data_IF_182543567954
#
_entry.id   IF_182543567954
#
_cell.length_a   1.000
_cell.length_b   1.000
_cell.length_c   1.000
_cell.angle_alpha   90.00
_cell.angle_beta   90.00
_cell.angle_gamma   90.00
#
_symmetry.space_group_name_H-M   'P 1'
#
loop_
_entity.id
_entity.type
_entity.pdbx_description
1 polymer ?
#
# COMPACT_ATOMS: atom_id res chain seq x y z
N UNK A 1 -5.66 15.99 -64.70
CA UNK A 1 -3.95 16.41 -64.14
C UNK A 1 -4.68 16.06 -62.70
N UNK A 2 -3.21 14.58 -62.32
CA UNK A 2 -3.92 13.71 -61.28
C UNK A 2 -3.36 14.16 -59.88
N UNK A 3 -4.50 13.74 -59.00
CA UNK A 3 -4.16 14.28 -57.56
C UNK A 3 -3.14 13.51 -56.92
N UNK A 4 -2.46 14.02 -56.99
CA UNK A 4 -1.06 12.57 -56.29
C UNK A 4 -1.94 12.45 -54.83
N UNK A 5 -1.78 11.57 -54.06
CA UNK A 5 -2.55 11.10 -52.65
C UNK A 5 -0.66 10.49 -51.92
N UNK A 6 -0.34 11.51 -51.25
CA UNK A 6 0.43 11.07 -50.65
C UNK A 6 0.03 10.31 -48.74
N UNK A 7 0.03 9.12 -49.15
CA UNK A 7 0.41 8.00 -48.09
C UNK A 7 1.26 8.30 -47.16
N UNK A 8 1.49 9.36 -45.65
CA UNK A 8 2.63 9.24 -45.18
C UNK A 8 2.23 8.58 -43.99
N UNK A 9 2.31 7.10 -44.02
CA UNK A 9 1.96 5.88 -42.56
C UNK A 9 3.43 6.40 -42.08
N UNK A 10 3.40 6.98 -40.79
CA UNK A 10 4.11 6.81 -39.50
C UNK A 10 3.55 6.11 -38.58
N UNK A 11 4.05 5.12 -38.33
CA UNK A 11 4.30 4.14 -37.30
C UNK A 11 4.87 5.45 -36.12
N UNK A 12 3.53 5.43 -35.37
CA UNK A 12 3.40 6.13 -34.21
C UNK A 12 3.02 4.46 -33.14
N UNK A 13 4.47 4.17 -33.19
CA UNK A 13 5.61 3.38 -32.27
C UNK A 13 4.78 4.34 -30.90
N UNK A 14 3.91 3.20 -30.12
CA UNK A 14 3.03 4.04 -28.96
C UNK A 14 4.05 4.09 -28.00
N UNK A 15 4.74 5.05 -27.87
CA UNK A 15 5.80 5.10 -26.31
C UNK A 15 4.92 5.12 -25.46
N UNK A 16 4.75 3.12 -25.04
CA UNK A 16 4.12 3.16 -23.58
C UNK A 16 4.89 4.17 -22.51
N UNK A 17 4.09 4.95 -22.20
CA UNK A 17 4.44 6.42 -21.37
C UNK A 17 4.21 5.12 -20.00
N UNK A 18 5.54 4.34 -19.21
CA UNK A 18 4.78 4.20 -17.69
C UNK A 18 4.42 5.41 -17.29
N UNK A 19 2.74 5.66 -16.95
CA UNK A 19 2.15 6.17 -15.87
C UNK A 19 2.62 6.05 -15.05
N UNK A 20 3.27 6.69 -13.89
CA UNK A 20 3.53 6.63 -12.53
C UNK A 20 2.26 6.91 -12.26
N UNK A 21 1.64 5.81 -10.87
CA UNK A 21 0.14 6.21 -10.34
C UNK A 21 0.92 7.39 -9.54
N UNK A 22 0.18 8.22 -9.19
CA UNK A 22 0.49 9.44 -8.42
C UNK A 22 -0.80 9.12 -7.21
N UNK A 23 0.48 9.69 -5.99
CA UNK A 23 -0.25 9.40 -4.76
C UNK A 23 -1.84 11.03 -4.98
N UNK A 24 -2.87 10.52 -4.10
CA UNK A 24 -3.47 11.61 -3.98
C UNK A 24 -3.19 12.29 -2.57
N UNK A 25 -3.27 13.09 -2.25
CA UNK A 25 -2.93 14.12 -1.48
C UNK A 25 -4.23 15.56 -0.85
N UNK A 26 -4.49 15.04 0.67
CA UNK A 26 -5.50 15.82 0.62
C UNK A 26 -5.87 16.73 2.64
N UNK A 27 -6.05 17.84 2.39
CA UNK A 27 -6.03 18.33 3.88
C UNK A 27 -6.82 18.03 4.57
N UNK A 28 -6.53 17.29 5.75
CA UNK A 28 -7.25 17.08 7.14
C UNK A 28 -6.84 17.62 8.50
N UNK A 29 -7.47 18.88 8.81
CA UNK A 29 -6.97 19.88 9.85
C UNK A 29 -5.38 20.24 9.28
N UNK A 30 -4.82 20.07 10.30
CA UNK A 30 -3.09 20.52 10.25
C UNK A 30 -2.06 19.34 9.82
N UNK A 31 -3.05 18.24 9.49
CA UNK A 31 -2.54 17.50 8.47
C UNK A 31 -3.03 17.28 7.41
N UNK A 32 -2.35 16.04 6.66
CA UNK A 32 -2.31 15.52 5.05
C UNK A 32 -2.32 14.62 4.84
N UNK A 33 -3.71 14.29 4.46
CA UNK A 33 -3.94 12.89 4.37
C UNK A 33 -3.87 12.27 3.09
N UNK A 34 -2.53 10.99 3.10
CA UNK A 34 -2.01 10.28 1.71
C UNK A 34 -3.03 9.30 1.63
N UNK A 35 -3.04 8.88 0.24
CA UNK A 35 -3.18 7.85 -0.33
C UNK A 35 -2.78 7.54 -1.50
N UNK A 36 -2.17 6.24 -1.29
CA UNK A 36 -1.00 5.86 -2.33
C UNK A 36 -1.53 4.51 -3.37
N UNK A 37 -1.11 4.39 -4.28
CA UNK A 37 -2.85 3.46 -5.72
C UNK A 37 -1.43 2.51 -5.98
N UNK A 38 -1.94 1.36 -6.24
CA UNK A 38 -0.89 0.25 -7.09
C UNK A 38 -1.61 0.62 -8.77
N UNK A 39 -0.89 0.28 -9.74
CA UNK A 39 -1.15 0.42 -11.19
C UNK A 39 -2.55 -0.26 -11.74
N UNK A 40 -3.24 -1.11 -10.67
CA UNK A 40 -4.52 -1.20 -10.86
C UNK A 40 -5.78 -0.07 -10.45
N UNK A 41 -5.32 0.87 -9.59
CA UNK A 41 -6.14 1.58 -8.73
C UNK A 41 -6.31 1.52 -7.93
N UNK A 42 -5.79 0.44 -7.18
CA UNK A 42 -6.78 -0.01 -5.59
C UNK A 42 -5.81 0.78 -4.51
N UNK A 43 -6.05 0.84 -3.49
CA UNK A 43 -5.13 1.52 -2.27
C UNK A 43 -4.13 0.52 -1.94
N UNK A 44 -2.94 1.17 -2.48
CA UNK A 44 -2.09 0.43 -1.63
C UNK A 44 -1.27 0.83 -0.43
N UNK A 45 -1.41 2.03 -0.18
CA UNK A 45 -1.27 2.68 1.73
C UNK A 45 -2.05 4.19 1.60
N UNK A 46 -2.62 4.23 2.87
CA UNK A 46 -3.13 5.06 3.19
C UNK A 46 -2.44 5.75 4.87
N UNK A 47 -2.38 7.00 5.02
CA UNK A 47 -2.19 7.73 6.46
C UNK A 47 -2.36 8.99 6.08
N UNK A 48 -1.07 9.33 7.08
CA UNK A 48 -1.07 11.06 7.48
C UNK A 48 0.27 11.56 7.23
N UNK A 49 0.39 12.97 7.19
CA UNK A 49 2.07 13.79 7.21
C UNK A 49 1.18 14.94 7.75
N UNK A 50 2.19 15.11 9.07
CA UNK A 50 2.30 16.55 9.40
C UNK A 50 4.00 17.04 9.12
N UNK A 51 3.22 18.78 8.93
CA UNK A 51 4.86 19.19 8.59
C UNK A 51 6.09 18.19 7.62
N UNK A 52 5.52 17.73 6.57
CA UNK A 52 6.21 16.84 5.46
C UNK A 52 6.69 15.45 6.45
N UNK A 53 6.71 15.14 7.51
CA UNK A 53 6.68 13.93 8.28
C UNK A 53 5.89 13.22 8.50
N UNK A 54 5.53 11.37 8.45
CA UNK A 54 4.39 10.98 8.58
C UNK A 54 3.60 10.50 10.30
N UNK A 55 2.82 10.73 10.22
CA UNK A 55 1.58 10.65 11.72
C UNK A 55 0.59 10.12 11.50
N UNK A 56 0.43 9.89 12.94
CA UNK A 56 -0.99 8.80 13.08
C UNK A 56 -0.79 7.89 12.28
N UNK A 57 -2.03 6.97 12.17
CA UNK A 57 -2.33 5.50 11.90
C UNK A 57 -1.72 5.34 10.26
N UNK A 58 -1.04 4.44 10.07
CA UNK A 58 -0.78 3.91 8.42
C UNK A 58 -1.32 2.68 8.44
N UNK A 59 -2.09 2.62 7.33
CA UNK A 59 -2.40 1.12 6.58
C UNK A 59 -1.79 1.19 5.68
N UNK A 60 -1.30 -0.47 5.26
CA UNK A 60 -0.85 -0.96 4.17
C UNK A 60 -1.90 -2.27 3.48
N UNK A 61 -2.36 -2.25 2.25
CA UNK A 61 -3.07 -2.96 1.38
C UNK A 61 -1.98 -3.74 0.48
N UNK A 62 -2.93 -5.02 0.06
CA UNK A 62 -2.13 -5.72 -1.15
C UNK A 62 -3.21 -5.73 -2.36
N UNK A 63 -2.50 -6.35 -3.70
CA UNK A 63 -3.14 -5.83 -4.86
C UNK A 63 -4.92 -6.23 -4.88
N UNK A 64 -5.30 -7.01 -3.92
CA UNK A 64 -6.61 -7.44 -4.13
C UNK A 64 -7.68 -6.66 -2.61
N UNK A 65 -6.78 -5.63 -2.39
CA UNK A 65 -7.82 -4.75 -1.12
C UNK A 65 -7.21 -5.33 0.17
N UNK A 66 -6.00 -6.54 -0.02
CA UNK A 66 -6.29 -7.08 1.84
C UNK A 66 -5.21 -6.93 2.34
N UNK A 67 -5.56 -6.12 4.15
CA UNK A 67 -4.84 -5.27 4.99
C UNK A 67 -3.87 -5.92 5.20
N UNK A 68 -2.72 -5.77 4.95
CA UNK A 68 -1.10 -6.27 4.94
C UNK A 68 -0.24 -6.05 6.04
N UNK A 69 -0.56 -4.73 6.60
CA UNK A 69 -0.05 -3.93 7.71
C UNK A 69 -0.78 -2.63 8.43
N UNK A 70 -0.30 -2.24 9.77
CA UNK A 70 -1.03 -1.22 9.93
C UNK A 70 -0.13 -0.95 11.21
N UNK A 71 -0.01 0.38 11.75
CA UNK A 71 0.91 0.82 12.51
C UNK A 71 0.44 2.45 13.16
N UNK A 72 1.32 2.95 14.35
CA UNK A 72 1.18 4.46 13.97
C UNK A 72 2.99 5.32 14.10
N UNK A 73 2.63 6.32 13.26
CA UNK A 73 4.00 6.85 13.22
C UNK A 73 3.59 8.33 14.10
N UNK A 74 4.68 8.74 14.39
CA UNK A 74 4.70 10.21 15.21
C UNK A 74 5.91 10.70 15.31
N UNK A 75 6.22 11.66 14.33
CA UNK A 75 6.82 12.35 13.64
C UNK A 75 7.72 11.90 12.63
N UNK A 76 7.65 11.13 12.30
CA UNK A 76 8.21 10.27 11.09
C UNK A 76 8.88 8.88 12.00
N UNK A 77 8.87 8.48 13.25
CA UNK A 77 8.40 7.69 14.18
C UNK A 77 8.18 6.37 14.18
N UNK A 78 8.01 5.54 13.86
CA UNK A 78 7.05 3.94 13.82
C UNK A 78 7.25 3.69 15.68
N UNK A 79 5.94 3.94 16.28
CA UNK A 79 5.16 3.76 17.78
C UNK A 79 4.54 2.88 17.95
N UNK A 80 4.29 2.75 19.24
CA UNK A 80 3.25 1.55 19.22
C UNK A 80 3.22 -0.01 18.93
N UNK A 81 2.13 -0.34 18.59
CA UNK A 81 1.99 -1.53 18.18
C UNK A 81 1.89 -1.65 16.84
N UNK A 82 2.34 -2.48 15.85
CA UNK A 82 2.67 -2.50 14.35
C UNK A 82 2.28 -4.07 14.00
N UNK A 83 1.21 -4.18 13.38
CA UNK A 83 0.48 -5.58 12.93
C UNK A 83 0.54 -5.60 11.37
N UNK A 84 1.50 -6.57 11.28
CA UNK A 84 1.56 -7.41 9.95
C UNK A 84 0.69 -8.41 9.58
N UNK A 85 0.13 -8.71 8.55
CA UNK A 85 -0.98 -9.76 8.18
C UNK A 85 -0.16 -10.30 7.02
N UNK A 86 0.16 -11.76 7.17
CA UNK A 86 0.48 -13.06 5.80
C UNK A 86 -0.57 -13.68 5.80
N UNK A 87 -1.00 -13.76 4.37
CA UNK A 87 -2.12 -14.67 3.61
C UNK A 87 -1.27 -15.62 3.19
N UNK A 88 -1.25 -17.27 3.81
CA UNK A 88 -0.27 -17.86 2.42
C UNK A 88 -1.87 -18.48 1.98
N UNK A 89 -2.08 -17.95 0.23
CA UNK A 89 -2.44 -18.88 -0.23
C UNK A 89 -2.44 -20.33 -0.48
N UNK A 90 -1.38 -21.07 -0.65
CA UNK A 90 -1.30 -22.43 -0.68
C UNK A 90 -1.36 -23.20 0.51
N UNK A 91 -2.28 -23.01 1.35
CA UNK A 91 -2.09 -23.29 2.64
C UNK A 91 -3.30 -23.10 3.56
N UNK A 92 -4.05 -22.19 3.45
CA UNK A 92 -4.81 -21.18 4.15
C UNK A 92 -4.22 -20.97 5.33
N UNK A 93 -3.37 -20.80 5.60
CA UNK A 93 -2.96 -19.92 7.09
C UNK A 93 -2.23 -18.67 7.22
N UNK A 94 -3.47 -17.96 7.94
CA UNK A 94 -3.40 -16.68 8.50
C UNK A 94 -2.41 -16.34 9.49
N UNK A 95 -1.23 -15.81 9.12
CA UNK A 95 -0.29 -15.27 10.18
C UNK A 95 -0.34 -13.80 10.48
N UNK A 96 -0.29 -13.44 11.71
CA UNK A 96 -0.61 -11.96 12.26
C UNK A 96 1.00 -12.05 13.07
N UNK A 97 1.84 -10.97 12.77
CA UNK A 97 2.74 -10.42 13.72
C UNK A 97 2.29 -9.14 14.46
N UNK A 98 2.74 -8.93 15.51
CA UNK A 98 2.44 -7.76 16.44
C UNK A 98 3.90 -7.35 16.60
N UNK A 99 4.52 -6.21 16.47
CA UNK A 99 5.65 -5.79 16.51
C UNK A 99 5.35 -4.54 17.53
N UNK A 100 6.06 -4.25 18.92
CA UNK A 100 6.01 -3.41 19.41
C UNK A 100 7.19 -1.59 18.95
N UNK A 101 6.82 -1.07 18.60
CA UNK A 101 8.11 0.04 18.23
C UNK A 101 8.03 1.28 19.30
N UNK A 102 9.44 1.22 19.28
CA UNK A 102 9.79 2.48 20.42
C UNK A 102 10.91 2.90 19.78
N UNK A 103 10.38 4.19 18.93
CA UNK A 103 11.15 5.31 17.83
C UNK A 103 11.93 4.36 17.07
N UNK A 104 11.20 3.65 16.40
CA UNK A 104 11.45 3.25 15.02
C UNK A 104 12.49 1.64 15.56
N UNK A 105 12.74 1.30 17.40
CA UNK A 105 13.19 0.59 17.49
C UNK A 105 12.06 -0.97 18.35
N UNK A 106 12.54 -2.20 17.39
CA UNK A 106 11.53 -3.36 18.13
C UNK A 106 12.04 -3.47 19.25
N UNK A 107 11.24 -3.25 20.42
CA UNK A 107 11.15 -3.48 21.42
C UNK A 107 10.48 -5.07 21.67
N UNK A 108 9.36 -5.47 21.17
CA UNK A 108 8.81 -7.13 21.11
C UNK A 108 8.38 -7.54 19.96
N UNK A 109 8.24 -8.44 19.58
CA UNK A 109 7.64 -9.81 18.82
C UNK A 109 6.76 -10.47 19.10
N UNK A 110 5.50 -10.58 18.79
CA UNK A 110 4.81 -11.69 18.76
C UNK A 110 3.97 -12.09 17.61
N UNK A 111 4.24 -13.31 17.55
CA UNK A 111 3.62 -13.89 16.38
C UNK A 111 2.36 -14.98 16.79
N UNK A 112 1.30 -14.40 15.80
CA UNK A 112 0.07 -15.55 15.87
C UNK A 112 -0.01 -16.24 14.96
N UNK A 113 -0.54 -17.46 14.83
CA UNK A 113 -0.95 -18.60 13.88
C UNK A 113 -1.99 -18.65 13.43
N UNK A 114 -3.66 -18.97 13.04
CA UNK A 114 -4.76 -19.67 12.89
C UNK A 114 -4.46 -20.61 12.12
N UNK A 115 -4.75 -21.60 13.11
CA UNK A 115 -5.01 -22.67 12.40
C UNK A 115 -6.25 -22.93 12.25
N UNK A 116 -6.46 -23.62 10.78
CA UNK A 116 -7.88 -24.21 9.93
C UNK A 116 -8.17 -25.13 11.25
N UNK A 117 -8.99 -24.94 11.90
CA UNK A 117 -10.22 -26.27 12.40
C UNK A 117 -10.46 -26.77 11.53
N UNK A 118 -10.28 -27.60 11.08
CA UNK A 118 -11.16 -28.82 10.33
C UNK A 118 -11.99 -29.19 10.84
N UNK A 119 -13.38 -28.27 11.33
CA UNK A 119 -14.82 -29.10 11.51
C UNK A 119 -14.85 -30.51 11.22
N UNK A 120 -14.28 -31.12 11.90
CA UNK A 120 -14.85 -32.62 12.35
C UNK A 120 -16.39 -32.84 12.47
N UNK A 121 -17.36 -32.58 11.58
CA UNK A 121 -18.44 -33.29 11.76
C UNK A 121 -19.11 -34.51 10.50
#
# INVERSE_FOLDING_TARGET
MKKCIFLVAMLFSGIIFAQEVKPVLEPFGKKLRATYFFENGQVQQEGFFENGKLEGMWVSFDEKGNKISSGEYKNGEKIGKWFFWSQNEDNGFNSLSEVDYSKNRIASVKNWKQEALANRD
#
